data_IF_879843023575
#
_entry.id   IF_879843023575
#
_cell.length_a   1.000
_cell.length_b   1.000
_cell.length_c   1.000
_cell.angle_alpha   90.00
_cell.angle_beta   90.00
_cell.angle_gamma   90.00
#
_symmetry.space_group_name_H-M   'P 1'
#
loop_
_entity.id
_entity.type
_entity.pdbx_description
1 polymer ?
#
# COMPACT_ATOMS: atom_id res chain seq x y z
N UNK A 1 -5.09 -0.87 -8.25
CA UNK A 1 -4.02 -0.93 -7.34
C UNK A 1 -3.53 -2.54 -6.34
N UNK A 2 -2.55 -2.36 -5.87
CA UNK A 2 -2.79 -3.32 -5.06
C UNK A 2 -2.73 -2.89 -3.56
N UNK A 3 -3.06 -3.19 -2.69
CA UNK A 3 -3.04 -3.10 -1.43
C UNK A 3 -1.84 -3.43 -1.10
N UNK A 4 -1.36 -2.13 -0.99
CA UNK A 4 0.16 -2.08 0.08
C UNK A 4 0.23 -2.84 1.18
N UNK A 5 1.11 -2.87 2.03
CA UNK A 5 0.98 -3.76 3.50
C UNK A 5 0.87 -2.53 4.85
N UNK A 6 -0.65 -2.07 4.31
CA UNK A 6 -0.74 -0.70 5.52
C UNK A 6 0.21 -0.97 7.17
N UNK A 7 0.99 -0.14 7.42
CA UNK A 7 1.42 0.23 8.47
C UNK A 7 0.74 -0.19 10.06
N UNK A 8 0.47 -1.67 10.16
CA UNK A 8 -0.48 -1.92 11.42
C UNK A 8 0.76 -1.89 12.86
N UNK A 9 -0.36 -2.02 13.48
CA UNK A 9 0.77 -2.25 15.00
C UNK A 9 1.15 -3.22 15.11
N UNK A 10 0.47 -4.63 14.75
CA UNK A 10 0.87 -5.86 14.92
C UNK A 10 2.01 -5.60 13.80
N UNK A 11 2.58 -5.02 12.77
CA UNK A 11 3.51 -5.00 11.92
C UNK A 11 4.51 -4.77 12.58
N UNK A 12 4.26 -3.35 13.36
CA UNK A 12 5.36 -2.92 14.18
C UNK A 12 6.03 -3.55 15.38
N UNK A 13 5.22 -4.41 16.18
CA UNK A 13 5.80 -5.30 17.33
C UNK A 13 6.20 -6.61 16.65
N UNK A 14 5.92 -6.99 15.72
CA UNK A 14 6.57 -7.93 14.58
C UNK A 14 7.78 -7.73 14.50
N UNK A 15 8.63 -6.75 14.12
CA UNK A 15 9.79 -6.07 13.91
C UNK A 15 10.73 -5.46 15.03
N UNK A 16 9.98 -6.42 16.67
CA UNK A 16 10.92 -6.11 17.85
C UNK A 16 11.56 -7.61 17.73
N UNK A 17 12.84 -7.75 17.80
CA UNK A 17 13.99 -8.52 17.47
C UNK A 17 13.47 -9.55 18.68
N UNK A 18 13.29 -9.18 19.92
CA UNK A 18 13.55 -9.55 21.26
C UNK A 18 12.03 -9.49 22.19
N UNK A 19 10.70 -9.98 22.26
CA UNK A 19 9.57 -9.79 22.41
C UNK A 19 9.95 -10.94 24.03
N UNK A 20 10.34 -12.01 23.95
CA UNK A 20 10.38 -12.68 25.38
C UNK A 20 11.59 -13.33 25.45
N UNK A 21 11.71 -13.23 26.67
CA UNK A 21 12.82 -14.32 27.29
C UNK A 21 12.37 -15.65 27.32
N UNK A 22 13.16 -16.78 26.88
CA UNK A 22 12.36 -18.03 27.20
C UNK A 22 13.43 -19.03 27.43
N UNK A 23 14.34 -19.20 28.77
CA UNK A 23 15.45 -19.95 29.10
C UNK A 23 16.80 -18.57 28.98
N UNK A 24 18.10 -19.40 28.82
CA UNK A 24 18.66 -18.44 28.52
C UNK A 24 19.30 -18.60 27.22
N UNK A 25 19.66 -17.73 26.59
CA UNK A 25 20.65 -17.66 24.94
C UNK A 25 21.23 -19.09 24.90
N UNK A 26 21.08 -19.58 23.39
CA UNK A 26 22.24 -20.46 22.80
C UNK A 26 23.66 -20.13 23.25
N UNK A 27 24.28 -20.84 23.91
CA UNK A 27 25.54 -21.12 24.33
C UNK A 27 26.05 -20.54 25.74
N UNK A 28 24.85 -19.98 26.21
CA UNK A 28 25.03 -19.39 27.96
C UNK A 28 24.68 -19.99 28.94
N UNK A 29 24.32 -21.41 28.72
CA UNK A 29 24.42 -22.67 29.31
C UNK A 29 25.67 -23.48 29.69
N UNK A 30 26.43 -23.29 28.66
CA UNK A 30 27.08 -24.67 28.19
C UNK A 30 28.83 -24.67 29.06
N UNK A 31 28.65 -23.48 30.20
CA UNK A 31 29.67 -23.60 31.30
C UNK A 31 29.11 -23.95 32.73
N UNK A 32 28.23 -24.52 32.93
CA UNK A 32 27.38 -24.14 34.23
C UNK A 32 26.61 -25.24 34.82
N UNK A 33 26.14 -26.17 33.45
CA UNK A 33 25.28 -27.37 33.88
C UNK A 33 26.46 -28.77 34.57
N UNK A 34 27.39 -28.45 33.97
CA UNK A 34 28.45 -30.08 34.54
C UNK A 34 28.77 -29.46 35.58
N UNK A 35 28.42 -28.62 36.01
CA UNK A 35 30.00 -28.18 37.52
C UNK A 35 29.46 -28.62 38.65
N UNK A 36 28.21 -28.60 38.80
CA UNK A 36 27.53 -28.99 39.76
C UNK A 36 27.37 -30.72 39.87
N UNK A 37 28.07 -31.50 40.59
CA UNK A 37 27.89 -33.07 40.46
C UNK A 37 26.88 -33.83 40.70
N UNK A 38 25.99 -34.64 40.45
CA UNK A 38 24.66 -35.40 40.33
C UNK A 38 25.30 -36.21 42.18
N UNK A 39 24.20 -35.95 42.77
CA UNK A 39 24.14 -37.16 44.30
C UNK A 39 24.26 -39.07 43.96
N UNK A 40 25.16 -38.92 44.33
CA UNK A 40 25.09 -40.66 44.01
C UNK A 40 23.90 -41.47 44.84
N UNK A 41 23.42 -42.20 43.78
CA UNK A 41 22.32 -43.37 44.20
C UNK A 41 22.64 -44.52 45.49
N UNK A 42 23.30 -43.91 46.46
CA UNK A 42 23.48 -44.53 48.09
C UNK A 42 22.25 -44.75 48.83
N UNK A 43 21.86 -45.51 49.29
CA UNK A 43 20.60 -45.70 50.07
C UNK A 43 21.37 -45.87 51.62
N UNK A 44 20.42 -44.91 52.44
CA UNK A 44 21.53 -44.56 53.76
C UNK A 44 19.86 -44.77 54.81
N UNK A 45 20.54 -45.50 56.17
CA UNK A 45 19.91 -45.84 57.06
C UNK A 45 19.68 -44.65 58.56
N UNK A 46 18.56 -44.40 58.46
CA UNK A 46 17.98 -43.68 59.45
C UNK A 46 17.16 -44.19 60.32
N UNK A 47 17.59 -44.22 62.01
CA UNK A 47 16.56 -44.94 62.89
C UNK A 47 16.36 -46.18 62.57
N UNK A 48 17.05 -47.08 61.88
CA UNK A 48 17.42 -48.13 61.23
C UNK A 48 16.44 -48.63 60.11
N UNK A 49 15.87 -47.49 59.66
CA UNK A 49 15.04 -47.81 58.17
C UNK A 49 15.70 -47.04 57.05
N UNK A 50 15.65 -48.15 56.06
CA UNK A 50 16.20 -47.48 54.79
C UNK A 50 16.00 -46.44 53.77
N UNK A 51 16.55 -45.93 53.40
CA UNK A 51 15.92 -44.28 52.54
C UNK A 51 16.98 -44.63 51.26
N UNK A 52 16.20 -44.76 50.12
CA UNK A 52 16.81 -44.84 48.92
C UNK A 52 16.78 -43.67 48.53
N UNK A 53 17.55 -42.65 47.83
CA UNK A 53 17.43 -41.50 46.72
C UNK A 53 16.54 -41.86 45.79
N UNK A 54 15.46 -41.33 45.16
CA UNK A 54 14.75 -41.53 44.27
C UNK A 54 14.45 -39.76 43.66
N UNK A 55 14.69 -40.04 42.31
CA UNK A 55 14.67 -38.79 41.44
C UNK A 55 12.77 -38.47 41.80
N UNK A 56 13.13 -36.83 41.84
CA UNK A 56 11.74 -36.37 42.01
C UNK A 56 11.54 -35.34 40.64
N UNK A 57 10.64 -36.47 39.84
CA UNK A 57 10.87 -35.59 37.98
C UNK A 57 9.29 -34.58 38.08
N UNK A 58 8.83 -34.53 39.15
CA UNK A 58 7.58 -34.02 39.12
C UNK A 58 7.66 -32.11 39.61
N UNK A 59 8.60 -32.20 40.71
CA UNK A 59 8.52 -30.98 40.94
C UNK A 59 9.97 -29.92 40.06
N UNK A 60 9.81 -28.60 39.77
CA UNK A 60 10.32 -27.57 39.53
C UNK A 60 11.36 -26.69 40.47
N UNK A 61 12.07 -26.85 40.40
CA UNK A 61 13.77 -25.89 40.92
C UNK A 61 13.16 -24.42 40.91
N UNK A 62 14.01 -23.47 41.98
CA UNK A 62 13.60 -21.86 42.24
C UNK A 62 14.87 -21.60 40.99
N UNK A 63 15.70 -22.80 40.44
CA UNK A 63 16.63 -22.15 39.43
C UNK A 63 16.08 -22.59 38.36
N UNK A 64 14.79 -23.63 37.80
CA UNK A 64 14.01 -23.47 36.73
C UNK A 64 13.47 -22.41 36.41
N UNK A 65 13.04 -21.96 37.41
CA UNK A 65 11.86 -20.47 37.54
C UNK A 65 12.40 -19.07 37.12
N UNK A 66 13.82 -18.92 37.63
CA UNK A 66 14.96 -18.27 37.39
C UNK A 66 15.25 -18.57 35.89
N UNK A 67 15.66 -19.69 35.36
CA UNK A 67 16.02 -19.83 33.82
C UNK A 67 15.10 -19.64 33.16
N UNK A 68 13.81 -20.00 33.41
CA UNK A 68 12.98 -19.55 32.02
C UNK A 68 12.10 -17.95 32.26
N UNK A 69 12.56 -17.45 33.22
CA UNK A 69 12.44 -15.44 33.30
C UNK A 69 13.46 -15.31 31.97
N UNK A 70 14.98 -15.96 31.90
CA UNK A 70 16.16 -15.95 31.52
C UNK A 70 16.74 -14.91 32.25
N UNK A 71 16.66 -15.19 33.79
CA UNK A 71 17.27 -14.11 34.85
C UNK A 71 18.05 -15.07 35.60
N UNK A 72 20.16 -14.88 35.12
CA UNK A 72 21.03 -15.73 35.34
C UNK A 72 21.19 -15.21 37.17
N UNK A 73 20.51 -15.33 38.57
CA UNK A 73 20.72 -14.98 39.59
C UNK A 73 22.25 -15.44 40.40
N UNK A 74 22.86 -15.01 41.08
CA UNK A 74 24.53 -15.22 41.78
C UNK A 74 23.69 -15.14 43.20
N UNK A 75 23.42 -16.05 43.74
CA UNK A 75 23.30 -16.51 44.57
C UNK A 75 24.43 -17.35 46.28
N UNK A 76 24.09 -17.28 47.35
CA UNK A 76 24.53 -18.40 48.38
C UNK A 76 23.87 -19.01 48.93
N UNK A 77 22.74 -18.88 48.65
CA UNK A 77 21.64 -20.00 49.27
C UNK A 77 21.56 -20.84 47.90
N UNK A 78 21.33 -22.61 48.36
CA UNK A 78 20.46 -23.39 47.30
C UNK A 78 19.53 -23.15 46.61
N UNK A 79 19.81 -22.89 45.42
CA UNK A 79 18.66 -22.69 44.60
C UNK A 79 18.60 -23.94 43.63
N UNK A 80 19.05 -24.93 43.41
CA UNK A 80 18.80 -25.97 42.56
C UNK A 80 18.37 -27.24 43.20
N UNK A 81 17.99 -27.98 42.61
CA UNK A 81 17.25 -29.13 43.25
C UNK A 81 18.44 -30.36 43.07
N UNK A 82 18.97 -31.34 43.83
CA UNK A 82 20.11 -32.29 43.94
C UNK A 82 19.72 -33.35 43.00
N UNK A 83 20.06 -33.35 41.99
CA UNK A 83 20.08 -34.79 40.80
C UNK A 83 20.72 -35.65 41.47
N UNK A 84 19.99 -36.92 41.31
CA UNK A 84 20.86 -37.85 41.28
C UNK A 84 20.76 -38.99 39.61
N UNK A 85 21.72 -39.38 39.64
CA UNK A 85 22.74 -40.24 38.63
C UNK A 85 21.55 -40.99 38.20
N UNK A 86 21.08 -40.89 36.67
CA UNK A 86 20.03 -42.09 36.15
C UNK A 86 20.28 -42.14 34.62
N UNK A 87 19.38 -43.72 34.15
CA UNK A 87 19.61 -44.17 32.99
C UNK A 87 18.43 -43.59 31.98
N UNK A 88 18.81 -43.75 30.92
CA UNK A 88 17.58 -42.96 29.86
C UNK A 88 16.79 -44.41 29.54
N UNK A 89 15.09 -43.83 29.32
CA UNK A 89 14.12 -44.86 28.11
C UNK A 89 12.85 -43.49 27.87
N UNK A 90 12.85 -44.16 27.07
CA UNK A 90 11.11 -43.33 26.13
C UNK A 90 10.17 -44.12 26.29
N UNK A 91 9.00 -43.39 26.54
CA UNK A 91 8.35 -42.93 25.33
C UNK A 91 6.59 -42.47 25.75
N UNK A 92 6.00 -41.90 24.90
CA UNK A 92 4.72 -41.20 24.14
C UNK A 92 3.54 -41.44 25.11
N UNK A 93 2.85 -40.20 24.95
CA UNK A 93 1.37 -40.33 25.56
C UNK A 93 0.80 -38.67 25.23
N UNK A 94 -0.91 -38.84 24.69
CA UNK A 94 -1.83 -37.21 24.30
C UNK A 94 -2.74 -38.25 24.40
N UNK A 95 -4.11 -37.71 24.31
CA UNK A 95 -4.39 -35.81 23.97
C UNK A 95 -5.43 -35.27 24.88
N UNK A 96 -6.49 -34.65 24.67
CA UNK A 96 -7.22 -34.16 24.01
C UNK A 96 -8.37 -32.99 24.39
N UNK A 97 -8.40 -31.82 23.31
CA UNK A 97 -9.81 -31.16 23.46
C UNK A 97 -10.27 -29.53 24.76
N UNK A 98 -10.89 -28.96 24.42
CA UNK A 98 -12.36 -28.28 23.52
C UNK A 98 -12.56 -27.37 23.32
N UNK A 99 -13.40 -26.52 22.37
CA UNK A 99 -14.03 -25.55 21.79
C UNK A 99 -13.93 -24.38 22.19
N UNK A 100 -14.69 -23.03 21.81
CA UNK A 100 -15.13 -22.01 20.89
C UNK A 100 -15.95 -21.21 21.22
N UNK A 101 -16.09 -19.70 20.52
CA UNK A 101 -16.76 -20.01 19.30
C UNK A 101 -16.37 -18.61 18.73
N UNK A 102 -17.64 -17.49 17.55
CA UNK A 102 -17.71 -16.34 16.96
C UNK A 102 -18.43 -15.34 17.81
N UNK A 103 -18.76 -13.69 17.36
CA UNK A 103 -18.97 -13.59 15.46
C UNK A 103 -19.16 -11.55 15.53
N UNK A 104 -19.40 -11.33 14.91
CA UNK A 104 -19.31 -9.81 14.60
C UNK A 104 -20.22 -9.45 14.07
N UNK A 105 -20.06 -7.74 13.56
CA UNK A 105 -20.74 -6.67 12.38
C UNK A 105 -20.67 -5.48 12.44
N UNK A 106 -20.34 -4.43 11.52
CA UNK A 106 -21.32 -3.40 10.76
C UNK A 106 -21.54 -2.33 11.30
N UNK A 107 -21.80 -1.52 11.39
CA UNK A 107 -21.98 -0.87 9.93
C UNK A 107 -21.43 1.49 9.90
N UNK A 108 -21.12 1.50 8.69
CA UNK A 108 -21.57 2.54 8.00
C UNK A 108 -21.28 4.14 8.62
N UNK A 109 -21.15 5.09 7.41
CA UNK A 109 -21.43 6.16 7.10
C UNK A 109 -21.78 7.31 7.97
N UNK A 110 -20.96 9.17 7.95
CA UNK A 110 -21.65 10.04 6.67
C UNK A 110 -20.50 10.56 6.79
N UNK A 111 -20.68 12.01 5.52
CA UNK A 111 -20.24 12.70 4.89
C UNK A 111 -20.89 14.49 4.64
N UNK A 112 -20.24 15.28 4.77
CA UNK A 112 -20.55 16.47 4.86
C UNK A 112 -19.44 17.40 3.85
N UNK A 113 -20.71 18.30 3.05
CA UNK A 113 -19.89 18.63 1.99
C UNK A 113 -20.29 20.50 2.00
N UNK A 114 -19.59 21.37 1.77
CA UNK A 114 -20.03 22.62 1.02
C UNK A 114 -19.04 23.05 0.01
N UNK A 115 -19.83 23.20 -1.25
CA UNK A 115 -19.07 23.18 -2.20
C UNK A 115 -19.26 24.37 -3.57
N UNK A 116 -18.52 25.06 -4.53
CA UNK A 116 -18.66 26.37 -5.04
C UNK A 116 -19.80 26.17 -5.81
N UNK A 117 -20.40 27.15 -6.78
CA UNK A 117 -21.10 27.66 -7.60
C UNK A 117 -20.29 27.12 -9.14
N UNK A 118 -19.24 26.67 -9.35
CA UNK A 118 -18.79 26.20 -10.99
C UNK A 118 -17.83 25.57 -10.46
N UNK A 119 -17.63 23.87 -10.96
CA UNK A 119 -16.58 23.27 -10.57
C UNK A 119 -16.02 22.70 -11.92
N UNK A 120 -14.12 22.76 -11.15
CA UNK A 120 -13.42 22.84 -12.92
C UNK A 120 -12.37 21.82 -12.01
N UNK A 121 -12.66 20.59 -12.49
CA UNK A 121 -11.76 19.31 -11.72
C UNK A 121 -10.28 18.94 -12.32
N UNK A 122 -9.30 19.11 -12.38
CA UNK A 122 -7.91 18.62 -12.94
C UNK A 122 -6.88 18.42 -12.11
N UNK A 123 -6.90 18.50 -10.43
CA UNK A 123 -6.06 17.45 -9.63
C UNK A 123 -6.57 16.28 -9.15
N UNK A 124 -6.36 15.48 -10.09
CA UNK A 124 -6.14 14.07 -10.00
C UNK A 124 -5.01 12.97 -9.27
N UNK A 125 -4.46 12.87 -8.02
CA UNK A 125 -3.28 12.47 -7.46
C UNK A 125 -4.16 11.08 -7.52
N UNK A 126 -3.00 10.20 -7.35
CA UNK A 126 -3.46 8.80 -6.67
C UNK A 126 -2.41 9.00 -5.26
N UNK A 127 -2.03 9.71 -4.58
CA UNK A 127 -1.66 10.02 -3.22
C UNK A 127 -1.98 11.07 -2.90
N UNK A 128 -2.76 11.57 -1.90
CA UNK A 128 -3.34 12.89 -1.66
C UNK A 128 -2.11 13.79 -0.32
N UNK A 129 -1.96 12.80 0.56
CA UNK A 129 -0.76 13.74 2.01
C UNK A 129 0.17 12.26 1.98
N UNK A 130 1.48 13.45 2.09
CA UNK A 130 2.98 13.17 2.46
C UNK A 130 3.77 13.69 3.07
N UNK A 131 3.28 13.98 4.47
CA UNK A 131 3.70 15.06 5.40
C UNK A 131 4.81 15.19 6.24
N UNK A 132 5.58 15.67 6.83
CA UNK A 132 5.78 15.46 8.12
C UNK A 132 6.13 16.62 8.85
N UNK A 133 5.08 16.67 9.92
CA UNK A 133 4.34 17.94 10.70
C UNK A 133 5.18 17.83 12.77
N UNK A 134 5.87 19.18 13.03
CA UNK A 134 5.94 18.88 13.95
C UNK A 134 4.85 19.19 15.28
N UNK A 135 4.86 18.76 16.23
CA UNK A 135 3.13 18.95 16.91
C UNK A 135 3.77 19.80 18.31
N UNK A 136 2.77 20.92 18.57
CA UNK A 136 3.16 21.60 19.61
C UNK A 136 3.38 20.49 21.38
N UNK A 137 3.29 21.68 21.99
CA UNK A 137 3.05 21.22 23.45
C UNK A 137 1.99 20.90 24.11
N UNK A 138 0.62 21.24 23.50
CA UNK A 138 -0.73 21.01 23.51
C UNK A 138 -0.77 19.46 22.87
N UNK A 139 -0.27 18.99 21.89
CA UNK A 139 -0.37 17.91 21.58
C UNK A 139 -1.45 17.56 19.91
N UNK A 140 -1.54 19.03 19.40
CA UNK A 140 -2.26 19.31 18.37
C UNK A 140 -1.36 20.13 16.89
N UNK A 141 -1.76 19.67 15.93
CA UNK A 141 -1.25 20.43 14.84
C UNK A 141 -2.24 20.62 13.72
N UNK A 142 -2.52 22.10 13.41
CA UNK A 142 -3.70 21.96 12.04
C UNK A 142 -2.82 22.04 10.56
N UNK A 143 -3.67 21.28 9.66
CA UNK A 143 -2.84 21.47 8.07
C UNK A 143 -3.71 22.14 7.36
N UNK A 144 -3.67 23.03 6.67
CA UNK A 144 -4.75 23.16 5.43
C UNK A 144 -4.20 22.87 4.62
N UNK A 145 -5.19 21.77 3.65
CA UNK A 145 -4.98 20.94 2.43
C UNK A 145 -6.29 21.11 1.70
N UNK A 146 -5.62 21.19 0.26
CA UNK A 146 -6.75 21.50 -0.72
C UNK A 146 -7.38 19.88 -1.21
N UNK A 147 -8.18 19.96 -1.03
CA UNK A 147 -9.13 18.15 -1.37
C UNK A 147 -8.91 18.02 -2.84
N UNK A 148 -8.60 16.70 -2.88
CA UNK A 148 -8.57 16.15 -4.49
C UNK A 148 -10.04 16.16 -5.11
N UNK A 149 -9.62 16.69 -6.37
CA UNK A 149 -10.86 16.01 -7.68
C UNK A 149 -11.85 14.97 -8.09
N UNK A 150 -10.40 13.89 -7.54
CA UNK A 150 -10.83 12.93 -7.54
C UNK A 150 -12.18 12.46 -6.71
N UNK A 151 -13.29 11.73 -6.75
CA UNK A 151 -14.24 11.73 -6.25
C UNK A 151 -14.48 10.28 -5.76
N UNK A 152 -13.94 9.88 -4.69
CA UNK A 152 -14.04 8.63 -3.69
C UNK A 152 -13.62 8.99 -2.33
N UNK A 153 -13.55 7.34 -1.62
CA UNK A 153 -13.31 7.92 -0.48
C UNK A 153 -11.75 7.59 -0.07
N UNK A 154 -11.43 8.84 0.70
CA UNK A 154 -9.85 9.03 0.99
C UNK A 154 -9.44 8.15 2.18
N UNK A 155 -8.44 7.36 2.45
CA UNK A 155 -8.25 7.06 3.49
C UNK A 155 -6.82 7.42 3.72
N UNK A 156 -6.39 8.26 5.29
CA UNK A 156 -5.30 8.55 5.49
C UNK A 156 -4.94 8.03 7.04
N UNK A 157 -3.88 7.91 7.26
CA UNK A 157 -3.02 7.21 8.48
C UNK A 157 -1.99 8.00 8.80
N UNK A 158 -1.55 8.07 10.18
CA UNK A 158 -0.43 9.02 10.78
C UNK A 158 0.22 8.03 11.67
N UNK A 159 1.50 8.15 12.29
CA UNK A 159 2.68 8.01 13.01
C UNK A 159 3.19 9.42 13.56
N UNK A 160 3.54 8.76 15.23
CA UNK A 160 4.58 9.76 15.62
C UNK A 160 5.45 9.68 16.09
N UNK A 161 6.33 9.96 16.17
CA UNK A 161 7.34 9.83 17.04
C UNK A 161 8.02 10.77 18.01
N UNK A 162 8.41 10.95 18.98
CA UNK A 162 8.81 11.54 20.62
C UNK A 162 9.90 11.05 21.12
N UNK A 163 10.33 11.98 21.57
CA UNK A 163 11.66 11.10 22.64
C UNK A 163 11.03 10.44 23.85
N UNK A 164 9.99 11.30 24.32
CA UNK A 164 9.71 11.25 26.05
C UNK A 164 8.70 9.64 25.65
N UNK A 165 7.74 9.63 24.76
CA UNK A 165 6.92 8.82 24.71
C UNK A 165 6.82 7.51 23.60
N UNK A 166 8.05 7.67 23.12
CA UNK A 166 8.08 6.73 21.67
C UNK A 166 7.42 6.96 20.76
N UNK A 167 6.92 5.76 19.69
CA UNK A 167 5.98 5.56 18.64
C UNK A 167 4.77 5.71 18.59
N UNK A 168 4.04 6.60 18.39
CA UNK A 168 2.55 6.26 18.35
C UNK A 168 2.19 6.19 16.80
N UNK A 169 1.10 5.45 16.88
CA UNK A 169 0.24 5.27 15.56
C UNK A 169 -1.13 5.76 15.75
N UNK A 170 -1.92 6.26 14.37
CA UNK A 170 -3.16 6.45 14.39
C UNK A 170 -3.95 5.73 14.07
N UNK A 171 -5.50 5.54 14.16
CA UNK A 171 -6.24 4.76 13.55
C UNK A 171 -6.19 5.50 12.37
N UNK A 172 -6.69 4.97 10.83
CA UNK A 172 -7.10 5.05 9.77
C UNK A 172 -8.06 5.91 9.84
N UNK A 173 -8.49 6.94 9.43
CA UNK A 173 -9.80 7.89 9.01
C UNK A 173 -9.80 7.61 7.46
N UNK A 174 -11.20 8.06 7.45
CA UNK A 174 -12.01 8.29 6.46
C UNK A 174 -12.32 9.62 5.56
N UNK A 175 -12.55 9.79 4.94
CA UNK A 175 -12.94 11.21 4.05
C UNK A 175 -13.33 10.81 2.86
N UNK A 176 -14.51 11.17 2.83
CA UNK A 176 -15.48 11.10 1.45
C UNK A 176 -15.54 12.21 0.99
N UNK A 177 -14.95 12.07 -0.54
CA UNK A 177 -14.97 13.30 -1.25
C UNK A 177 -16.35 13.02 -2.29
N UNK A 178 -17.51 13.95 -2.60
CA UNK A 178 -18.37 13.36 -3.41
C UNK A 178 -19.43 15.11 -3.76
N UNK A 179 -19.50 14.92 -4.83
CA UNK A 179 -20.16 15.76 -5.66
C UNK A 179 -21.54 15.31 -6.35
N UNK A 180 -22.57 16.01 -5.71
CA UNK A 180 -24.00 15.55 -6.41
C UNK A 180 -24.49 14.89 -7.69
N UNK A 181 -23.71 16.09 -8.06
CA UNK A 181 -23.97 16.36 -9.37
C UNK A 181 -22.44 16.06 -10.58
N UNK A 182 -21.94 15.30 -11.73
CA UNK A 182 -20.83 14.98 -11.92
C UNK A 182 -20.61 14.44 -13.28
N UNK A 183 -19.25 14.46 -13.93
CA UNK A 183 -18.57 14.12 -15.10
C UNK A 183 -17.34 12.55 -14.77
N UNK A 184 -17.81 12.10 -15.32
CA UNK A 184 -16.71 10.77 -14.70
C UNK A 184 -16.07 10.42 -16.13
N UNK A 185 -14.94 10.52 -16.40
CA UNK A 185 -14.54 10.02 -18.20
C UNK A 185 -13.62 8.63 -18.07
N UNK A 186 -14.32 7.68 -19.22
CA UNK A 186 -13.50 6.14 -18.64
C UNK A 186 -12.67 6.77 -19.67
N UNK A 187 -11.42 6.11 -19.86
CA UNK A 187 -10.24 6.13 -20.43
C UNK A 187 -9.26 4.85 -20.36
N UNK A 188 -8.28 4.42 -21.23
CA UNK A 188 -7.43 3.67 -21.01
C UNK A 188 -6.36 4.05 -20.46
N UNK A 189 -5.23 3.56 -20.48
CA UNK A 189 -4.24 4.20 -19.74
C UNK A 189 -3.00 4.73 -20.49
N UNK A 190 -3.08 4.07 -21.81
CA UNK A 190 -2.37 4.72 -23.08
C UNK A 190 -3.54 4.25 -24.77
N UNK A 191 -2.92 5.03 -25.54
CA UNK A 191 -3.35 4.83 -26.86
C UNK A 191 -2.35 5.43 -27.77
N UNK A 192 -2.43 4.78 -29.04
CA UNK A 192 -1.69 4.73 -30.62
C UNK A 192 -2.00 5.72 -31.01
N UNK A 193 -1.01 6.45 -31.54
CA UNK A 193 -0.66 7.92 -32.24
C UNK A 193 -2.07 7.64 -33.55
N UNK A 194 -2.77 8.39 -34.22
CA UNK A 194 -3.79 7.82 -35.16
C UNK A 194 -3.93 6.49 -35.37
N UNK A 195 -4.57 6.18 -34.62
CA UNK A 195 -5.31 4.99 -33.97
C UNK A 195 -6.74 5.72 -33.47
N UNK A 196 -7.87 4.95 -33.60
CA UNK A 196 -9.28 5.50 -33.01
C UNK A 196 -9.68 5.05 -31.93
N UNK A 197 -9.45 5.17 -30.87
CA UNK A 197 -10.22 4.87 -29.54
C UNK A 197 -11.69 5.97 -28.76
N UNK A 198 -12.49 5.34 -28.81
CA UNK A 198 -13.68 5.71 -28.07
C UNK A 198 -13.85 6.01 -26.66
N UNK A 199 -13.33 7.73 -26.09
CA UNK A 199 -13.60 8.20 -24.92
C UNK A 199 -14.88 8.49 -24.96
N UNK A 200 -15.29 7.72 -23.09
CA UNK A 200 -16.40 8.26 -22.81
C UNK A 200 -16.43 9.02 -21.53
N UNK A 201 -17.36 9.88 -21.82
CA UNK A 201 -18.09 10.93 -20.71
C UNK A 201 -18.97 9.75 -19.86
N UNK A 202 -19.43 9.65 -18.73
CA UNK A 202 -20.65 9.30 -18.16
C UNK A 202 -21.15 10.29 -17.11
N UNK A 203 -22.32 11.16 -17.31
CA UNK A 203 -22.76 12.11 -16.76
C UNK A 203 -23.56 11.08 -15.32
N UNK A 204 -23.14 11.65 -13.83
CA UNK A 204 -24.25 10.95 -12.41
C UNK A 204 -25.12 12.04 -12.26
N UNK A 205 -26.32 11.33 -11.84
CA UNK A 205 -27.43 12.49 -10.70
C UNK A 205 -27.47 12.07 -10.02
N UNK A 206 -26.66 12.23 -8.42
CA UNK A 206 -27.26 12.09 -7.49
C UNK A 206 -28.09 13.19 -6.45
N UNK A 207 -28.69 14.27 -7.17
CA UNK A 207 -29.91 15.07 -7.07
C UNK A 207 -31.25 14.15 -6.84
N UNK A 208 -32.07 14.72 -6.34
CA UNK A 208 -33.26 14.48 -5.83
C UNK A 208 -34.31 14.88 -6.92
N UNK A 209 -33.56 15.71 -7.95
CA UNK A 209 -34.42 16.05 -8.89
C UNK A 209 -34.25 15.51 -10.35
N UNK A 210 -34.66 15.36 -11.07
CA UNK A 210 -34.80 15.84 -12.82
C UNK A 210 -33.99 17.02 -13.20
N UNK A 211 -32.69 16.64 -13.89
CA UNK A 211 -32.05 17.68 -14.33
C UNK A 211 -31.68 18.01 -15.89
N UNK A 212 -31.54 18.42 -16.81
CA UNK A 212 -31.11 18.65 -17.94
C UNK A 212 -29.95 18.91 -18.87
N UNK A 213 -28.91 17.56 -18.92
CA UNK A 213 -27.49 18.10 -19.42
C UNK A 213 -27.00 17.79 -20.87
N UNK A 214 -26.08 19.22 -21.01
CA UNK A 214 -25.48 19.52 -22.40
C UNK A 214 -24.25 18.95 -21.77
N UNK A 215 -23.45 17.92 -22.84
CA UNK A 215 -21.94 17.44 -22.85
C UNK A 215 -20.91 17.70 -23.75
N UNK A 216 -20.18 18.37 -23.55
CA UNK A 216 -19.22 18.94 -24.82
C UNK A 216 -18.20 18.17 -24.08
N UNK A 217 -17.15 18.01 -25.34
CA UNK A 217 -15.78 17.85 -25.57
C UNK A 217 -14.82 18.90 -26.14
N UNK A 218 -13.94 19.46 -24.99
CA UNK A 218 -13.52 20.61 -26.09
C UNK A 218 -12.80 20.22 -26.81
N UNK A 219 -11.75 21.15 -28.44
CA UNK A 219 -11.93 20.82 -29.44
C UNK A 219 -9.84 21.19 -29.24
N UNK A 220 -8.73 20.32 -29.08
CA UNK A 220 -7.83 20.47 -29.26
C UNK A 220 -7.04 20.81 -30.62
N UNK A 221 -5.80 21.20 -31.03
CA UNK A 221 -5.18 20.68 -31.81
C UNK A 221 -4.87 19.21 -31.65
N UNK A 222 -4.73 19.16 -31.21
CA UNK A 222 -3.82 17.63 -30.58
C UNK A 222 -4.25 16.40 -30.86
N UNK A 223 -5.55 16.36 -31.16
CA UNK A 223 -6.67 15.21 -31.39
C UNK A 223 -7.71 15.87 -32.52
N UNK A 224 -8.43 14.27 -32.87
CA UNK A 224 -9.51 14.67 -33.77
C UNK A 224 -10.50 14.14 -33.08
N UNK A 225 -11.51 14.37 -32.59
CA UNK A 225 -13.31 13.70 -32.17
C UNK A 225 -14.74 13.89 -32.38
N UNK A 226 -15.12 13.02 -33.16
CA UNK A 226 -16.05 12.77 -33.62
C UNK A 226 -17.33 12.10 -32.69
N UNK A 227 -18.34 12.92 -32.50
CA UNK A 227 -19.39 12.15 -31.76
C UNK A 227 -20.03 11.09 -32.25
N UNK A 228 -20.00 9.74 -31.15
CA UNK A 228 -20.55 8.92 -32.01
C UNK A 228 -22.25 8.41 -32.11
N UNK A 229 -23.12 9.37 -30.87
CA UNK A 229 -24.36 9.64 -30.73
C UNK A 229 -24.44 10.97 -32.04
N UNK A 230 -25.42 10.88 -32.43
CA UNK A 230 -26.02 12.08 -33.87
C UNK A 230 -27.18 12.84 -33.44
N UNK A 231 -27.72 11.74 -32.13
CA UNK A 231 -29.22 13.21 -31.86
C UNK A 231 -28.46 14.08 -30.46
N UNK A 232 -29.88 14.59 -30.30
CA UNK A 232 -30.13 15.87 -29.49
C UNK A 232 -28.25 16.14 -28.49
N UNK A 233 -28.57 17.90 -28.55
CA UNK A 233 -27.58 18.38 -27.66
C UNK A 233 -27.65 18.31 -26.27
N UNK A 234 -28.68 18.00 -25.81
CA UNK A 234 -29.10 17.70 -24.30
C UNK A 234 -29.90 16.56 -24.00
N UNK A 235 -29.31 15.49 -22.60
CA UNK A 235 -30.38 14.78 -22.06
C UNK A 235 -31.04 15.00 -21.15
N UNK A 236 -32.58 14.42 -20.71
CA UNK A 236 -32.84 13.91 -18.77
C UNK A 236 -32.15 13.13 -18.54
N UNK A 237 -31.72 13.46 -17.14
CA UNK A 237 -31.38 12.56 -16.02
C UNK A 237 -31.63 13.19 -14.67
N UNK A 238 -32.37 11.81 -14.26
CA UNK A 238 -33.05 12.30 -12.88
C UNK A 238 -32.16 11.21 -12.00
N UNK A 239 -32.92 11.64 -10.38
CA UNK A 239 -32.09 10.82 -9.45
C UNK A 239 -31.68 9.08 -9.39
N UNK A 240 -30.03 9.14 -9.43
CA UNK A 240 -29.67 7.67 -9.69
C UNK A 240 -29.84 7.63 -11.05
N UNK A 241 -29.96 8.26 -11.94
CA UNK A 241 -29.84 7.81 -13.26
C UNK A 241 -27.98 8.20 -13.49
N UNK A 242 -27.58 7.74 -14.85
CA UNK A 242 -26.41 8.52 -15.53
C UNK A 242 -26.95 8.24 -17.32
N UNK A 243 -26.15 8.89 -17.95
CA UNK A 243 -26.33 9.01 -19.08
C UNK A 243 -24.68 9.37 -20.02
N UNK A 244 -24.50 8.50 -20.83
CA UNK A 244 -22.90 8.18 -21.30
C UNK A 244 -22.25 8.73 -22.92
N UNK A 245 -21.97 10.29 -22.87
CA UNK A 245 -21.60 10.72 -24.45
C UNK A 245 -20.26 9.74 -24.91
N UNK A 246 -20.41 9.34 -25.73
CA UNK A 246 -19.52 8.96 -26.61
C UNK A 246 -18.63 9.67 -27.60
N UNK A 247 -17.33 9.61 -27.76
CA UNK A 247 -16.77 10.04 -29.05
C UNK A 247 -15.76 9.03 -29.41
N UNK A 248 -15.89 8.79 -30.82
CA UNK A 248 -14.36 8.56 -31.44
C UNK A 248 -13.20 9.57 -31.95
N UNK A 249 -12.56 9.17 -30.86
CA UNK A 249 -10.95 9.89 -30.82
C UNK A 249 -9.62 9.68 -31.49
N UNK A 250 -8.90 10.16 -32.17
CA UNK A 250 -7.79 9.59 -32.47
C UNK A 250 -6.85 11.04 -32.50
N UNK A 251 -5.50 10.53 -31.74
CA UNK A 251 -4.71 11.69 -31.22
C UNK A 251 -4.10 11.66 -32.48
N UNK A 252 -2.72 13.09 -32.71
CA UNK A 252 -1.97 13.51 -33.34
C UNK A 252 -0.84 13.80 -32.30
N UNK A 253 -0.70 14.30 -30.77
CA UNK A 253 0.54 14.56 -29.80
C UNK A 253 0.78 13.74 -29.36
N UNK A 254 1.93 13.44 -29.44
CA UNK A 254 2.81 12.16 -28.75
C UNK A 254 2.93 12.64 -26.84
N UNK A 255 2.89 11.52 -26.07
CA UNK A 255 3.19 11.97 -25.29
C UNK A 255 1.67 12.22 -24.21
N UNK A 256 1.81 13.28 -23.05
CA UNK A 256 0.48 13.68 -22.44
C UNK A 256 -0.15 14.21 -23.01
N UNK A 257 -1.13 14.20 -23.64
CA UNK A 257 -2.38 15.25 -23.86
C UNK A 257 -3.55 14.80 -22.97
N UNK A 258 -4.26 16.52 -23.02
CA UNK A 258 -4.84 16.73 -22.03
C UNK A 258 -6.38 16.66 -23.09
N UNK A 259 -7.19 16.07 -21.96
CA UNK A 259 -8.92 15.79 -22.61
C UNK A 259 -10.17 17.06 -21.50
N UNK A 260 -9.91 18.01 -22.03
CA UNK A 260 -11.58 18.48 -20.99
C UNK A 260 -12.55 18.43 -21.56
N UNK A 261 -13.34 17.70 -20.78
CA UNK A 261 -14.93 17.77 -21.34
C UNK A 261 -15.67 18.32 -19.75
N UNK A 262 -16.98 18.80 -20.39
CA UNK A 262 -18.03 19.71 -19.23
C UNK A 262 -19.35 19.22 -19.57
N UNK A 263 -19.72 19.25 -18.59
CA UNK A 263 -21.53 18.74 -17.92
C UNK A 263 -22.38 19.95 -17.55
N UNK A 264 -23.02 20.50 -18.54
CA UNK A 264 -23.74 21.56 -17.99
C UNK A 264 -25.69 21.68 -17.63
N UNK A 265 -25.79 21.48 -16.65
CA UNK A 265 -27.17 21.97 -16.26
C UNK A 265 -27.99 22.71 -17.00
N UNK A 266 -28.42 22.75 -18.40
CA UNK A 266 -29.28 23.53 -18.96
C UNK A 266 -30.27 24.18 -18.51
N UNK A 267 -31.09 25.45 -18.34
CA UNK A 267 -32.38 26.20 -17.80
C UNK A 267 -33.26 25.73 -19.08
N UNK A 268 -34.01 24.78 -19.12
CA UNK A 268 -34.97 24.34 -20.37
C UNK A 268 -36.57 24.44 -19.88
N UNK A 269 -37.37 24.84 -21.02
CA UNK A 269 -38.82 24.56 -20.67
C UNK A 269 -39.51 23.16 -21.09
N UNK A 270 -38.51 22.61 -21.88
CA UNK A 270 -38.81 20.79 -21.56
C UNK A 270 -39.38 20.05 -20.75
N UNK A 271 -40.01 18.89 -20.50
CA UNK A 271 -40.00 18.32 -19.52
C UNK A 271 -38.89 17.34 -19.46
N UNK A 272 -38.18 16.98 -18.75
CA UNK A 272 -38.13 15.72 -18.50
C UNK A 272 -38.83 14.46 -18.10
N UNK A 273 -39.36 14.04 -18.66
CA UNK A 273 -40.68 13.07 -19.22
C UNK A 273 -42.06 14.18 -18.13
N UNK A 274 -41.92 13.95 -16.77
CA UNK A 274 -43.41 14.62 -16.56
C UNK A 274 -42.63 15.54 -15.13
N UNK A 275 -41.66 16.00 -15.01
CA UNK A 275 -40.66 16.71 -14.35
C UNK A 275 -40.08 18.06 -15.02
N UNK A 276 -40.09 19.33 -14.81
CA UNK A 276 -39.10 20.64 -15.00
C UNK A 276 -38.57 20.12 -14.76
N UNK A 277 -37.05 20.35 -15.35
CA UNK A 277 -35.61 20.17 -15.25
C UNK A 277 -35.19 21.29 -14.26
N UNK A 278 -34.52 20.79 -12.99
CA UNK A 278 -34.19 21.80 -12.31
C UNK A 278 -32.83 22.14 -12.65
N UNK A 279 -31.85 23.29 -12.40
CA UNK A 279 -30.90 24.03 -12.41
C UNK A 279 -30.53 24.29 -11.16
N UNK A 280 -29.39 23.33 -10.25
CA UNK A 280 -29.26 23.09 -9.57
C UNK A 280 -27.89 24.76 -8.99
N UNK A 281 -28.48 25.30 -7.46
CA UNK A 281 -27.51 26.75 -7.56
C UNK A 281 -26.36 26.51 -7.33
N UNK A 282 -25.70 25.62 -6.28
CA UNK A 282 -24.77 25.01 -6.50
C UNK A 282 -23.72 24.31 -8.01
N UNK A 283 -22.17 23.46 -8.55
CA UNK A 283 -22.28 22.80 -9.47
C UNK A 283 -22.84 22.77 -10.91
N UNK A 284 -23.35 24.23 -11.23
CA UNK A 284 -24.16 24.06 -12.55
C UNK A 284 -23.46 23.39 -14.00
N UNK A 285 -22.01 23.60 -13.56
CA UNK A 285 -21.00 23.11 -14.49
C UNK A 285 -20.11 21.92 -13.44
N UNK A 286 -19.95 20.75 -13.97
CA UNK A 286 -18.70 20.20 -14.17
C UNK A 286 -17.89 20.07 -15.25
N UNK A 287 -16.38 20.27 -15.05
CA UNK A 287 -15.80 20.54 -16.17
C UNK A 287 -14.55 19.64 -15.43
N UNK A 288 -14.45 18.46 -16.29
CA UNK A 288 -13.38 17.35 -15.89
C UNK A 288 -12.29 17.24 -17.14
N UNK A 289 -10.93 17.55 -16.69
CA UNK A 289 -9.24 17.89 -17.24
C UNK A 289 -8.59 16.82 -16.97
N UNK A 290 -8.45 15.32 -17.95
CA UNK A 290 -7.75 14.46 -17.70
C UNK A 290 -6.74 14.12 -18.29
N UNK A 291 -5.16 14.28 -18.37
CA UNK A 291 -3.93 13.63 -19.52
C UNK A 291 -4.27 12.23 -19.64
N UNK A 292 -4.00 11.92 -21.22
CA UNK A 292 -3.78 10.48 -21.57
C UNK A 292 -2.56 10.28 -22.32
N UNK A 293 -1.62 9.65 -22.15
CA UNK A 293 -0.60 8.74 -22.19
C UNK A 293 -0.23 8.33 -23.97
N UNK A 294 -0.22 9.28 -24.81
CA UNK A 294 -0.22 8.79 -26.22
C UNK A 294 1.21 8.32 -26.98
N UNK A 295 1.31 7.03 -27.14
CA UNK A 295 2.29 6.30 -27.62
C UNK A 295 2.53 6.44 -29.14
N UNK A 296 3.42 5.94 -29.60
CA UNK A 296 4.12 6.36 -31.27
C UNK A 296 3.89 4.73 -31.41
N UNK A 297 3.41 4.90 -33.21
CA UNK A 297 2.57 4.32 -34.15
C UNK A 297 3.42 2.95 -34.04
N UNK A 298 3.71 1.89 -34.76
CA UNK A 298 4.33 1.07 -35.80
C UNK A 298 4.84 0.03 -34.09
N UNK A 299 6.14 -0.59 -34.49
CA UNK A 299 6.37 -1.55 -33.70
C UNK A 299 8.17 -1.29 -33.29
N UNK A 300 7.73 -0.93 -31.95
CA UNK A 300 9.75 -0.78 -31.12
C UNK A 300 10.41 -1.96 -31.99
N UNK A 301 11.56 -0.96 -31.75
CA UNK A 301 13.12 -1.79 -32.29
C UNK A 301 14.35 -1.59 -31.25
N UNK A 302 14.38 -2.50 -30.46
CA UNK A 302 15.23 -1.86 -29.39
C UNK A 302 16.46 -2.52 -29.82
N UNK A 303 18.22 -1.18 -29.50
CA UNK A 303 19.22 -2.12 -30.24
C UNK A 303 20.23 -1.30 -28.61
N UNK A 304 20.69 -2.89 -27.83
CA UNK A 304 21.46 -2.72 -26.99
C UNK A 304 23.20 -2.41 -27.49
N UNK A 305 23.77 -1.22 -26.93
CA UNK A 305 25.06 -1.29 -26.81
C UNK A 305 25.81 -1.78 -25.18
N UNK A 306 26.73 -2.58 -25.33
CA UNK A 306 26.92 -2.99 -24.04
C UNK A 306 28.44 -3.17 -23.70
N UNK A 307 29.18 -2.28 -23.09
CA UNK A 307 30.49 -2.06 -22.90
C UNK A 307 30.90 -2.21 -22.16
N UNK A 308 32.61 -2.32 -21.23
CA UNK A 308 32.79 -2.58 -20.27
C UNK A 308 34.76 -1.87 -20.11
N UNK A 309 34.35 -0.45 -19.67
CA UNK A 309 35.63 0.27 -19.57
C UNK A 309 36.22 0.33 -17.73
N UNK A 310 37.36 0.03 -17.99
CA UNK A 310 38.28 -0.41 -17.23
C UNK A 310 39.38 0.55 -17.00
N UNK A 311 39.04 1.87 -16.50
CA UNK A 311 40.31 2.74 -16.97
C UNK A 311 41.84 2.73 -15.25
N UNK A 312 42.07 1.50 -15.97
CA UNK A 312 43.55 1.62 -15.00
C UNK A 312 44.49 2.30 -14.92
N UNK A 313 43.99 3.59 -13.93
CA UNK A 313 44.98 4.67 -13.74
C UNK A 313 45.01 5.95 -15.17
N UNK A 314 44.68 4.88 -16.09
CA UNK A 314 44.47 5.91 -17.48
C UNK A 314 43.38 6.17 -17.97
N UNK A 315 42.98 7.15 -18.89
CA UNK A 315 41.99 7.48 -19.17
C UNK A 315 41.22 6.74 -20.63
N UNK A 316 40.24 6.00 -20.47
CA UNK A 316 39.58 5.25 -21.55
C UNK A 316 38.21 5.99 -21.84
N UNK A 317 38.06 5.83 -23.10
CA UNK A 317 37.26 6.63 -23.66
C UNK A 317 36.69 5.65 -25.12
N UNK A 318 35.57 5.38 -25.34
CA UNK A 318 34.76 4.36 -26.63
C UNK A 318 33.36 5.76 -27.30
N UNK A 319 33.00 5.53 -28.60
CA UNK A 319 32.50 5.96 -29.33
C UNK A 319 31.49 5.12 -29.93
N UNK A 320 29.73 5.45 -29.15
CA UNK A 320 28.64 4.49 -29.30
C UNK A 320 27.89 5.43 -30.61
N UNK A 321 28.26 4.90 -32.24
CA UNK A 321 27.11 5.69 -33.09
C UNK A 321 25.93 4.98 -33.48
N UNK A 322 24.86 5.82 -32.72
CA UNK A 322 23.49 5.30 -32.63
C UNK A 322 22.99 5.60 -34.13
N UNK A 323 22.62 4.76 -35.22
CA UNK A 323 21.84 4.84 -36.53
C UNK A 323 20.60 4.55 -36.53
N UNK A 324 19.74 5.27 -36.53
CA UNK A 324 17.89 4.89 -37.03
C UNK A 324 17.94 4.44 -38.32
N UNK A 325 17.12 3.21 -38.32
CA UNK A 325 16.65 3.15 -39.92
C UNK A 325 15.90 4.15 -40.94
N UNK A 326 15.59 4.06 -41.86
CA UNK A 326 14.74 5.09 -42.74
C UNK A 326 13.61 4.90 -43.10
N UNK A 327 13.02 3.96 -41.51
CA UNK A 327 11.50 3.70 -41.38
C UNK A 327 10.96 4.03 -39.97
N UNK A 328 11.61 4.77 -39.10
CA UNK A 328 11.72 5.21 -38.15
C UNK A 328 10.35 6.71 -38.05
N UNK A 329 9.85 6.10 -36.91
CA UNK A 329 8.56 7.21 -36.90
C UNK A 329 8.93 8.60 -36.19
N UNK A 330 8.43 9.30 -36.79
CA UNK A 330 9.08 10.67 -35.83
C UNK A 330 8.54 11.14 -34.53
N UNK A 331 9.21 11.36 -34.04
CA UNK A 331 9.43 11.66 -32.15
C UNK A 331 9.37 10.22 -31.26
N UNK A 332 9.60 9.17 -31.91
CA UNK A 332 9.35 7.96 -31.61
C UNK A 332 10.63 7.63 -30.50
N UNK A 333 12.37 7.87 -31.16
CA UNK A 333 13.74 7.20 -30.70
C UNK A 333 13.85 7.84 -29.91
N UNK A 334 14.27 7.08 -28.64
CA UNK A 334 14.81 7.36 -27.33
C UNK A 334 16.06 6.51 -27.03
N UNK A 335 16.71 6.70 -26.45
CA UNK A 335 18.11 6.74 -25.71
C UNK A 335 18.02 6.24 -24.56
N UNK A 336 18.82 5.23 -23.53
CA UNK A 336 18.83 5.21 -22.30
C UNK A 336 20.24 5.11 -22.26
N UNK A 337 21.25 5.39 -21.23
CA UNK A 337 22.64 5.10 -20.90
C UNK A 337 22.82 4.68 -19.29
N UNK A 338 23.13 3.34 -18.96
CA UNK A 338 23.35 2.79 -17.63
C UNK A 338 24.77 2.65 -17.24
N UNK A 339 25.18 3.24 -16.54
CA UNK A 339 26.85 2.73 -15.87
C UNK A 339 26.20 2.03 -14.52
N UNK A 340 27.22 0.57 -14.53
CA UNK A 340 26.72 -0.20 -13.34
C UNK A 340 28.52 -0.37 -12.92
N UNK A 341 28.88 -0.03 -11.83
CA UNK A 341 30.33 -0.26 -11.12
C UNK A 341 30.60 -1.74 -10.91
N UNK A 342 29.63 -2.86 -10.79
CA UNK A 342 29.94 -4.04 -10.06
C UNK A 342 29.01 -5.16 -10.79
N UNK A 343 29.33 -6.05 -11.60
CA UNK A 343 27.91 -7.11 -12.01
C UNK A 343 28.04 -8.29 -11.50
N UNK A 344 28.83 -8.50 -10.29
CA UNK A 344 28.14 -9.75 -9.12
C UNK A 344 27.43 -9.11 -8.39
N UNK A 345 27.13 -7.75 -8.06
CA UNK A 345 26.44 -7.38 -6.70
C UNK A 345 25.63 -8.49 -6.19
N UNK A 346 24.35 -8.32 -7.31
CA UNK A 346 23.47 -9.29 -6.82
C UNK A 346 23.38 -10.68 -6.55
N UNK A 347 24.54 -11.25 -7.44
CA UNK A 347 24.76 -13.18 -7.29
C UNK A 347 26.14 -13.21 -5.90
N UNK A 348 26.32 -11.69 -5.05
CA UNK A 348 26.89 -12.47 -3.96
C UNK A 348 26.01 -12.33 -2.70
N UNK A 349 24.59 -11.60 -2.71
CA UNK A 349 23.93 -11.94 -1.58
C UNK A 349 23.90 -13.56 -1.23
N UNK A 350 23.80 -13.80 0.09
CA UNK A 350 23.85 -14.62 0.34
C UNK A 350 24.74 -15.49 0.07
N UNK A 351 25.42 -15.54 -0.30
CA UNK A 351 26.33 -16.49 -0.36
C UNK A 351 27.33 -16.80 0.73
N UNK A 352 27.20 -16.79 2.16
CA UNK A 352 27.71 -16.76 3.54
C UNK A 352 27.02 -18.25 3.59
N UNK A 353 25.85 -18.36 3.17
CA UNK A 353 24.75 -19.51 3.61
C UNK A 353 25.15 -20.81 2.79
N UNK A 354 26.16 -20.72 1.95
CA UNK A 354 26.60 -22.06 0.94
C UNK A 354 27.43 -22.73 2.16
N UNK A 355 28.07 -21.86 3.24
CA UNK A 355 28.49 -22.94 4.59
C UNK A 355 27.65 -23.86 5.25
N UNK A 356 28.26 -24.63 5.51
CA UNK A 356 27.54 -25.98 6.64
C UNK A 356 28.30 -26.62 7.45
#
# INVERSE_FOLDING_TARGET
MKPETELSASLIYDLLPVKHLTGFPQGADQREEDTNGCVKQNDTYINGILYSPVQNTNEEDMYGFLKDMGLKVFTNSNIRKPKVCERLRDNKGIPAAYHLVSQSHMDAFLESSESPTETRRSYFPETWIWDLVVVDSAGVAEVEVTVPDTITEWKAGAFCLSNDTGLGLSPVVQFQAFQPFFVELTMPYSVIRGEAFTLKATVLNYLPTCIRVAVQLEASPDFLAAPEEKEQRSHCICMNQRHTASWAVIPKSLGNVNFTVSAEALNSKELCGNEVPVVPEQGKKDTIIKSLLVEPEGLENEVTFNSLLCPMGAEVSELIALKLPSDVVEESARASVTVLGDILGSAMQNTQDLLK
#
